data_IF_610832337944
#
_entry.id   IF_610832337944
#
_cell.length_a   1.000
_cell.length_b   1.000
_cell.length_c   1.000
_cell.angle_alpha   90.00
_cell.angle_beta   90.00
_cell.angle_gamma   90.00
#
_symmetry.space_group_name_H-M   'P 1'
#
loop_
_entity.id
_entity.type
_entity.pdbx_description
1 polymer ?
#
# COMPACT_ATOMS: atom_id res chain seq x y z
N UNK A 1 3.22 -18.82 5.48
CA UNK A 1 3.72 -18.83 4.06
C UNK A 1 3.99 -17.64 3.28
N UNK A 2 4.41 -18.00 1.80
CA UNK A 2 4.79 -16.72 1.34
C UNK A 2 3.57 -16.32 0.32
N UNK A 3 3.14 -14.96 -0.04
CA UNK A 3 1.93 -14.82 -0.42
C UNK A 3 2.48 -15.19 -2.18
N UNK A 4 1.87 -15.74 -2.51
CA UNK A 4 1.71 -16.03 -4.25
C UNK A 4 0.80 -14.74 -4.78
N UNK A 5 2.09 -14.01 -5.99
CA UNK A 5 1.71 -13.07 -6.59
C UNK A 5 1.64 -13.28 -8.18
N UNK A 6 0.46 -12.46 -9.36
CA UNK A 6 1.10 -12.66 -10.11
C UNK A 6 1.93 -12.07 -10.61
N UNK A 7 2.11 -12.02 -11.97
CA UNK A 7 3.18 -11.46 -12.72
C UNK A 7 2.94 -9.80 -12.32
N UNK A 8 2.00 -9.10 -12.58
CA UNK A 8 1.79 -7.83 -12.56
C UNK A 8 1.76 -7.38 -11.24
N UNK A 9 1.42 -8.30 -10.14
CA UNK A 9 1.57 -7.83 -8.73
C UNK A 9 2.84 -7.65 -8.76
N UNK A 10 3.80 -8.58 -8.66
CA UNK A 10 4.83 -8.53 -8.52
C UNK A 10 5.70 -7.40 -9.60
N UNK A 11 5.22 -7.20 -10.59
CA UNK A 11 5.85 -5.74 -11.31
C UNK A 11 5.73 -4.38 -10.65
N UNK A 12 4.41 -4.79 -9.82
CA UNK A 12 3.83 -3.02 -9.11
C UNK A 12 4.47 -3.34 -7.74
N UNK A 13 4.43 -4.39 -7.35
CA UNK A 13 5.28 -4.13 -6.22
C UNK A 13 6.81 -4.26 -6.07
N UNK A 14 7.22 -4.44 -7.14
CA UNK A 14 9.10 -4.37 -7.43
C UNK A 14 9.81 -3.03 -6.79
N UNK A 15 9.33 -1.84 -7.17
CA UNK A 15 9.51 -0.53 -6.65
C UNK A 15 9.69 -0.19 -5.37
N UNK A 16 8.95 -0.58 -4.77
CA UNK A 16 8.69 -0.65 -3.36
C UNK A 16 9.02 -1.57 -1.92
N UNK A 17 9.22 -2.71 -2.51
CA UNK A 17 9.64 -3.77 -1.66
C UNK A 17 11.08 -4.41 -1.97
N UNK A 18 12.40 -4.27 -1.10
CA UNK A 18 13.36 -5.51 -1.48
C UNK A 18 13.43 -6.51 -1.38
N UNK A 19 12.58 -7.34 -1.12
CA UNK A 19 12.29 -8.68 -1.72
C UNK A 19 10.74 -9.36 -1.74
N UNK A 20 10.40 -9.77 -2.41
CA UNK A 20 8.87 -10.23 -2.89
C UNK A 20 8.84 -11.72 -1.86
N UNK A 21 9.59 -12.56 -1.59
CA UNK A 21 9.32 -14.12 -1.46
C UNK A 21 10.07 -14.32 -0.16
N UNK A 22 10.53 -13.64 0.52
CA UNK A 22 11.40 -13.76 1.87
C UNK A 22 10.36 -13.18 2.71
N UNK A 23 10.29 -14.03 4.18
CA UNK A 23 10.02 -13.45 5.21
C UNK A 23 10.11 -11.82 6.32
N UNK A 24 11.71 -11.52 5.26
CA UNK A 24 12.24 -9.89 5.63
C UNK A 24 12.32 -9.20 4.65
N UNK A 25 11.50 -8.30 4.46
CA UNK A 25 11.97 -7.40 3.23
C UNK A 25 12.11 -5.76 4.09
N UNK A 26 12.34 -4.71 3.23
CA UNK A 26 12.67 -3.21 3.47
C UNK A 26 11.48 -2.57 2.15
N UNK A 27 10.20 -1.51 3.09
CA UNK A 27 10.11 -0.15 2.32
C UNK A 27 10.42 0.58 1.92
N UNK A 28 10.71 0.29 0.41
CA UNK A 28 11.25 1.38 -0.60
C UNK A 28 10.69 2.30 -1.32
N UNK A 29 11.15 3.52 -1.39
CA UNK A 29 10.53 4.61 -2.31
C UNK A 29 9.03 4.97 -2.34
N UNK A 30 8.41 4.41 -0.79
CA UNK A 30 7.15 4.59 -1.00
C UNK A 30 6.84 6.35 -0.40
N UNK A 31 5.60 6.82 -0.33
CA UNK A 31 5.32 8.17 -0.22
C UNK A 31 5.32 7.71 1.98
N UNK A 32 5.73 8.62 2.78
CA UNK A 32 5.47 8.59 4.08
C UNK A 32 4.19 8.24 4.60
N UNK A 33 3.46 9.44 3.86
CA UNK A 33 1.91 9.00 4.42
C UNK A 33 1.66 7.43 4.02
N UNK A 34 1.81 7.18 2.81
CA UNK A 34 0.90 6.04 2.80
C UNK A 34 2.03 4.90 3.80
N UNK A 35 3.04 4.69 3.81
CA UNK A 35 3.77 4.21 5.18
C UNK A 35 2.88 4.01 6.12
N UNK A 36 2.75 5.21 6.45
CA UNK A 36 1.94 5.47 8.19
C UNK A 36 0.37 5.09 7.94
N UNK A 37 0.16 5.29 6.85
CA UNK A 37 -1.80 4.85 7.02
C UNK A 37 -1.33 2.91 6.65
N UNK A 38 -0.73 2.73 5.70
CA UNK A 38 -0.51 1.12 5.38
C UNK A 38 -0.21 0.37 6.83
N UNK A 39 0.90 0.80 7.77
CA UNK A 39 0.80 0.44 9.20
C UNK A 39 -0.23 0.59 10.05
N UNK A 40 -0.44 1.54 9.82
CA UNK A 40 -2.13 1.80 10.61
C UNK A 40 -2.99 0.33 10.19
N UNK A 41 -3.74 0.74 9.19
CA UNK A 41 -4.44 -0.34 8.24
C UNK A 41 -3.87 -1.88 8.52
N UNK A 42 -2.84 -2.08 8.27
CA UNK A 42 -1.88 -3.50 9.20
C UNK A 42 -2.21 -3.95 9.59
N UNK A 43 -1.98 -2.98 11.23
CA UNK A 43 -2.25 -3.06 12.27
C UNK A 43 -3.57 -4.07 12.99
N UNK A 44 -4.77 -3.64 11.71
CA UNK A 44 -6.13 -4.26 12.10
C UNK A 44 -6.51 -5.08 10.88
N UNK A 45 -5.74 -6.13 10.31
CA UNK A 45 -5.74 -6.42 8.86
C UNK A 45 -5.19 -7.98 9.06
N UNK A 46 -5.81 -9.01 8.89
CA UNK A 46 -5.28 -10.27 8.40
C UNK A 46 -4.68 -10.52 7.66
N UNK A 47 -4.19 -9.47 6.64
CA UNK A 47 -3.88 -10.03 5.24
C UNK A 47 -2.48 -9.48 5.52
N UNK A 48 -1.51 -9.88 4.50
CA UNK A 48 0.15 -9.74 4.75
C UNK A 48 0.52 -7.91 4.24
N UNK A 49 1.68 -7.12 4.95
CA UNK A 49 1.43 -6.16 4.24
C UNK A 49 1.75 -5.77 3.13
N UNK A 50 2.37 -6.51 2.32
CA UNK A 50 2.36 -6.57 0.71
C UNK A 50 1.27 -6.39 0.25
N UNK A 51 0.08 -7.47 0.26
CA UNK A 51 -1.37 -7.91 -0.04
C UNK A 51 -1.89 -6.84 0.18
N UNK A 52 -2.16 -6.23 1.58
CA UNK A 52 -2.57 -5.36 1.79
C UNK A 52 -2.25 -4.09 1.04
N UNK A 53 -1.14 -3.49 0.89
CA UNK A 53 -0.60 -2.51 -0.05
C UNK A 53 -1.40 -2.56 -1.63
N UNK A 54 -1.41 -3.88 -2.29
CA UNK A 54 -1.81 -4.29 -3.81
C UNK A 54 -3.33 -3.89 -3.56
N UNK A 55 -4.14 -4.87 -2.40
CA UNK A 55 -5.47 -4.69 -2.38
C UNK A 55 -6.22 -2.79 -1.85
N UNK A 56 -5.44 -2.40 -1.37
CA UNK A 56 -6.48 -1.31 -0.58
C UNK A 56 -5.31 -0.31 -1.10
N UNK A 57 -4.20 0.30 -1.35
CA UNK A 57 -3.12 0.90 -1.67
C UNK A 57 -3.34 1.44 -3.15
N UNK A 58 -2.72 0.41 -3.91
CA UNK A 58 -2.37 0.62 -5.49
C UNK A 58 -3.22 0.29 -5.91
N UNK A 59 -4.62 -0.16 -5.90
CA UNK A 59 -6.00 -0.42 -6.59
C UNK A 59 -5.52 -0.84 -8.12
N UNK A 60 -6.93 -0.82 -8.78
CA UNK A 60 -6.94 -1.08 -10.15
C UNK A 60 -5.75 -0.32 -11.14
N UNK A 61 -5.63 0.54 -10.53
CA UNK A 61 -5.00 1.82 -11.82
C UNK A 61 -3.66 1.69 -11.43
N UNK A 62 -3.12 1.19 -10.15
CA UNK A 62 -1.84 1.15 -10.16
C UNK A 62 -1.27 -0.12 -10.43
N UNK A 63 -1.88 -1.66 -10.56
CA UNK A 63 -2.03 -2.78 -11.06
C UNK A 63 -1.66 -2.23 -12.61
N UNK A 64 -2.58 -1.88 -13.25
CA UNK A 64 -2.55 -1.63 -14.80
C UNK A 64 -1.43 -1.06 -15.16
N UNK A 65 -0.78 0.36 -14.60
CA UNK A 65 -0.05 1.11 -14.70
C UNK A 65 1.52 -0.10 -14.77
N UNK A 66 1.38 -0.56 -13.82
CA UNK A 66 2.58 -1.82 -13.59
C UNK A 66 2.68 -2.85 -14.64
N UNK A 67 1.44 -3.12 -14.88
CA UNK A 67 1.47 -4.48 -16.19
C UNK A 67 1.90 -3.34 -17.19
N UNK A 68 1.93 -2.55 -17.30
CA UNK A 68 1.86 -1.54 -19.21
C UNK A 68 3.29 -1.29 -19.12
N UNK A 69 4.44 -1.65 -17.91
CA UNK A 69 5.82 -0.63 -17.57
C UNK A 69 6.01 0.39 -17.91
N UNK A 70 4.68 0.95 -17.46
CA UNK A 70 5.35 2.60 -16.89
C UNK A 70 5.46 3.11 -15.74
N UNK A 71 6.27 4.14 -15.54
CA UNK A 71 7.09 4.15 -14.25
C UNK A 71 6.02 4.35 -13.26
N UNK A 72 6.30 3.91 -12.24
CA UNK A 72 5.04 3.34 -10.89
C UNK A 72 4.57 5.34 -10.42
N UNK A 73 2.90 4.97 -11.07
CA UNK A 73 2.37 6.17 -10.47
C UNK A 73 2.69 6.91 -9.47
N UNK A 74 2.92 8.12 -9.77
CA UNK A 74 3.55 9.07 -8.98
C UNK A 74 2.65 9.90 -7.59
N UNK A 75 1.22 9.14 -7.72
CA UNK A 75 0.53 9.23 -6.32
C UNK A 75 0.23 7.45 -5.54
N UNK A 76 0.98 6.51 -6.07
CA UNK A 76 1.61 5.40 -4.92
C UNK A 76 0.59 5.04 -3.58
N UNK A 77 -0.81 4.76 -4.24
CA UNK A 77 -1.52 5.16 -2.87
C UNK A 77 -1.99 6.22 -1.84
N UNK A 78 -1.02 7.48 -2.41
CA UNK A 78 -1.03 8.75 -1.55
C UNK A 78 -2.35 9.12 -1.76
N UNK A 79 -4.17 8.58 -2.45
CA UNK A 79 -4.77 9.57 -2.64
C UNK A 79 -5.75 8.51 -1.09
N UNK A 80 -5.34 6.99 -1.36
CA UNK A 80 -6.00 6.22 -0.60
C UNK A 80 -5.89 6.63 1.13
N UNK A 81 -4.55 6.76 1.17
CA UNK A 81 -3.78 7.12 2.66
C UNK A 81 -4.60 8.27 3.14
N UNK A 82 -4.53 9.34 2.52
CA UNK A 82 -5.48 10.92 2.55
C UNK A 82 -6.75 10.31 3.32
N UNK A 83 -7.01 9.35 2.43
CA UNK A 83 -8.94 9.36 2.89
C UNK A 83 -9.03 9.14 4.37
N UNK A 84 -7.91 7.93 4.54
CA UNK A 84 -7.60 7.09 5.59
C UNK A 84 -7.37 8.14 6.75
N UNK A 85 -6.33 8.90 6.67
CA UNK A 85 -6.04 9.85 7.69
C UNK A 85 -7.46 10.58 8.14
N UNK A 86 -8.02 10.88 6.95
CA UNK A 86 -9.23 12.61 7.18
C UNK A 86 -10.30 11.58 8.05
N UNK A 87 -10.53 10.35 7.51
CA UNK A 87 -11.43 9.12 8.44
C UNK A 87 -11.11 9.32 9.91
N UNK A 88 -9.68 8.66 9.84
CA UNK A 88 -8.97 8.48 11.47
C UNK A 88 -9.65 9.93 12.32
N UNK A 89 -9.20 10.90 11.18
CA UNK A 89 -9.11 12.17 12.31
C UNK A 89 -10.61 13.02 12.43
N UNK A 90 -11.24 12.85 11.62
CA UNK A 90 -12.64 13.60 11.75
C UNK A 90 -13.54 12.55 12.65
N UNK A 91 -13.26 10.66 12.56
CA UNK A 91 -13.63 9.86 14.30
C UNK A 91 -13.31 10.04 15.53
N UNK A 92 -12.34 10.78 15.41
CA UNK A 92 -11.22 11.51 16.92
C UNK A 92 -11.77 12.50 17.26
N UNK A 93 -11.98 13.67 15.97
CA UNK A 93 -12.49 15.35 16.31
C UNK A 93 -13.72 15.53 16.77
N UNK A 94 -15.12 14.76 16.78
CA UNK A 94 -16.09 15.06 17.23
C UNK A 94 -16.61 15.57 18.47
N UNK A 95 -16.09 14.20 18.96
CA UNK A 95 -16.54 14.13 20.35
C UNK A 95 -15.21 14.81 21.61
N UNK A 96 -15.08 16.09 20.89
CA UNK A 96 -14.26 17.01 21.71
C UNK A 96 -14.43 18.37 21.86
N UNK A 97 -15.73 18.53 21.74
CA UNK A 97 -16.44 20.21 22.17
C UNK A 97 -17.42 19.69 23.07
#
# INVERSE_FOLDING_TARGET
>A
MADEFTRDERAALAPYVTNLDGPVFAIVDLPEVVKGALFARYSRSPKSLRRLFIDEFLGAAGLAAAGAGAAAPGDAGTRRAEQLYERVFVEYGDDSV
#
